data_IF_241829517625
#
_entry.id   IF_241829517625
#
_cell.length_a   1.000
_cell.length_b   1.000
_cell.length_c   1.000
_cell.angle_alpha   90.00
_cell.angle_beta   90.00
_cell.angle_gamma   90.00
#
_symmetry.space_group_name_H-M   'P 1'
#
loop_
_entity.id
_entity.type
_entity.pdbx_description
1 polymer ?
#
# COMPACT_ATOMS: atom_id res chain seq x y z
N UNK A 1 4.19 -31.33 -1.69
CA UNK A 1 4.11 -30.35 -3.16
C UNK A 1 5.23 -29.63 -3.11
N UNK A 2 5.46 -29.20 -4.26
CA UNK A 2 6.88 -28.77 -4.62
C UNK A 2 6.68 -27.41 -4.75
N UNK A 3 7.03 -26.25 -4.11
CA UNK A 3 6.78 -24.74 -4.20
C UNK A 3 8.10 -24.98 -5.85
N UNK A 4 7.32 -23.91 -6.63
CA UNK A 4 7.99 -23.25 -7.86
C UNK A 4 9.39 -22.34 -7.66
N UNK A 5 10.19 -23.42 -8.12
CA UNK A 5 11.70 -22.20 -7.70
C UNK A 5 12.04 -21.34 -8.73
N UNK A 6 12.02 -20.07 -7.68
CA UNK A 6 11.77 -18.92 -8.16
C UNK A 6 13.46 -18.61 -9.25
N UNK A 7 13.30 -18.16 -10.27
CA UNK A 7 15.05 -17.63 -11.15
C UNK A 7 15.30 -16.35 -10.71
N UNK A 8 16.38 -16.66 -9.69
CA UNK A 8 16.64 -15.20 -9.29
C UNK A 8 18.10 -14.84 -9.28
N UNK A 9 18.25 -14.36 -9.97
CA UNK A 9 19.84 -13.85 -10.14
C UNK A 9 20.55 -13.11 -8.79
N UNK A 10 21.45 -13.52 -8.17
CA UNK A 10 21.91 -12.73 -6.65
C UNK A 10 22.13 -11.75 -7.06
N UNK A 11 22.82 -11.04 -8.20
CA UNK A 11 23.22 -9.64 -8.07
C UNK A 11 22.45 -8.91 -8.73
N UNK A 12 21.38 -9.13 -9.27
CA UNK A 12 20.14 -8.24 -9.26
C UNK A 12 19.60 -7.81 -8.73
N UNK A 13 19.44 -8.99 -7.42
CA UNK A 13 18.20 -9.00 -6.29
C UNK A 13 19.07 -8.13 -5.40
N UNK A 14 20.07 -8.30 -4.98
CA UNK A 14 21.42 -7.54 -4.47
C UNK A 14 20.79 -6.11 -4.70
N UNK A 15 20.87 -5.40 -5.71
CA UNK A 15 21.06 -4.44 -6.57
C UNK A 15 19.58 -3.47 -5.83
N UNK A 16 18.51 -4.38 -5.98
CA UNK A 16 17.13 -4.35 -5.55
C UNK A 16 16.73 -4.49 -4.54
N UNK A 17 17.58 -5.16 -3.35
CA UNK A 17 17.05 -5.01 -1.91
C UNK A 17 16.79 -4.07 -1.47
N UNK A 18 18.00 -3.13 -0.94
CA UNK A 18 17.35 -1.87 -0.52
C UNK A 18 16.00 -1.42 -0.64
N UNK A 19 15.62 -1.28 -2.01
CA UNK A 19 14.19 -0.56 -2.45
C UNK A 19 13.09 -1.43 -2.29
N UNK A 20 13.48 -2.53 -2.03
CA UNK A 20 12.16 -3.71 -1.75
C UNK A 20 11.79 -3.77 -0.07
N UNK A 21 13.47 -3.71 0.51
CA UNK A 21 13.12 -3.67 1.90
C UNK A 21 12.42 -2.37 1.99
N UNK A 22 12.84 -1.45 1.71
CA UNK A 22 11.91 -0.21 1.75
C UNK A 22 10.34 -0.24 2.08
N UNK A 23 10.15 -1.05 1.18
CA UNK A 23 8.95 -0.97 0.68
C UNK A 23 8.02 -2.19 1.64
N UNK A 24 8.51 -2.96 2.36
CA UNK A 24 7.84 -4.01 3.28
C UNK A 24 8.01 -2.88 4.04
N UNK A 25 8.68 -2.03 4.49
CA UNK A 25 8.74 -1.49 5.69
C UNK A 25 7.54 -0.49 5.92
N UNK A 26 7.63 -0.06 4.99
CA UNK A 26 5.93 0.68 4.86
C UNK A 26 5.03 -0.03 4.90
N UNK A 27 5.15 -1.03 4.32
CA UNK A 27 3.82 -2.39 4.50
C UNK A 27 3.84 -3.14 6.35
N UNK A 28 4.52 -2.90 6.53
CA UNK A 28 4.77 -3.61 8.12
C UNK A 28 3.97 -3.00 9.12
N UNK A 29 2.92 -2.66 8.93
CA UNK A 29 2.07 -2.03 9.97
C UNK A 29 0.70 -1.78 9.65
N UNK A 30 -0.04 -2.23 9.85
CA UNK A 30 -1.07 -2.50 9.97
C UNK A 30 -2.49 -1.68 9.14
N UNK A 31 -2.03 -0.15 10.46
CA UNK A 31 -3.00 0.94 9.58
C UNK A 31 -2.77 1.59 8.07
N UNK A 32 -1.31 1.24 8.21
CA UNK A 32 -0.71 1.75 6.48
C UNK A 32 -1.19 0.67 4.92
N UNK A 33 -1.28 -0.60 5.82
CA UNK A 33 -1.56 -1.51 4.91
C UNK A 33 -2.79 -1.27 4.72
N UNK A 34 -4.07 -1.21 5.74
CA UNK A 34 -5.06 -0.60 5.54
C UNK A 34 -5.14 0.65 4.28
N UNK A 35 -4.85 1.82 4.41
CA UNK A 35 -4.77 2.46 4.19
C UNK A 35 -4.46 2.53 2.53
N UNK A 36 -3.23 1.53 2.20
CA UNK A 36 -2.98 1.79 0.89
C UNK A 36 -3.86 0.46 0.10
N UNK A 37 -4.14 -0.45 0.65
CA UNK A 37 -5.15 -1.36 -0.08
C UNK A 37 -6.37 -0.82 -0.09
N UNK A 38 -7.22 0.73 0.61
CA UNK A 38 -8.17 1.17 0.20
C UNK A 38 -7.30 2.41 -1.28
N UNK A 39 -6.75 2.47 -0.84
CA UNK A 39 -6.38 3.64 -1.66
C UNK A 39 -5.83 3.37 -3.28
N UNK A 40 -5.07 1.89 -3.28
CA UNK A 40 -5.48 0.82 -4.49
C UNK A 40 -6.72 0.68 -5.38
N UNK A 41 -7.87 1.01 -4.29
CA UNK A 41 -9.29 0.71 -5.16
C UNK A 41 -9.35 1.74 -5.88
N UNK A 42 -8.87 3.06 -5.87
CA UNK A 42 -9.13 4.01 -6.62
C UNK A 42 -8.81 5.55 -5.50
N UNK A 43 -8.52 6.56 -6.73
CA UNK A 43 -8.29 7.60 -5.96
C UNK A 43 -9.38 7.89 -5.14
N UNK A 44 -8.60 7.97 -3.90
CA UNK A 44 -9.85 8.59 -2.62
C UNK A 44 -9.35 10.02 -1.56
N UNK A 45 -10.29 10.50 -0.90
CA UNK A 45 -9.85 11.63 -0.18
C UNK A 45 -9.80 10.76 1.58
N UNK A 46 -9.78 11.74 2.19
CA UNK A 46 -9.17 11.48 3.68
C UNK A 46 -10.84 11.17 4.46
N UNK A 47 -11.86 12.13 3.93
CA UNK A 47 -12.75 11.72 4.72
C UNK A 47 -13.18 9.96 4.11
N UNK A 48 -13.68 10.02 2.66
CA UNK A 48 -14.47 8.69 2.10
C UNK A 48 -12.85 7.55 3.18
N UNK A 49 -11.58 7.94 3.66
CA UNK A 49 -10.91 7.11 4.02
C UNK A 49 -11.25 6.55 5.58
N UNK A 50 -11.56 7.82 6.24
CA UNK A 50 -12.25 7.58 7.41
C UNK A 50 -13.68 6.95 7.81
N UNK A 51 -14.60 7.08 6.84
CA UNK A 51 -15.42 6.11 6.61
C UNK A 51 -15.59 4.95 6.17
N UNK A 52 -14.65 4.73 5.52
CA UNK A 52 -14.86 3.19 5.50
C UNK A 52 -13.49 2.31 6.16
N UNK A 53 -12.62 3.08 6.59
CA UNK A 53 -11.61 2.03 7.44
C UNK A 53 -11.87 1.68 8.68
N UNK A 54 -12.47 3.77 9.39
CA UNK A 54 -12.32 3.34 10.93
C UNK A 54 -11.37 3.40 11.54
N UNK A 55 -10.69 4.04 10.53
CA UNK A 55 -9.21 4.64 11.11
C UNK A 55 -9.67 6.29 11.31
N UNK A 56 -9.28 6.97 12.69
CA UNK A 56 -9.58 8.44 12.54
C UNK A 56 -7.88 9.27 13.29
N UNK A 57 -8.80 10.37 13.52
CA UNK A 57 -7.58 11.21 13.43
C UNK A 57 -7.26 11.10 15.36
N UNK A 58 -6.05 10.98 15.54
CA UNK A 58 -4.72 12.01 14.83
C UNK A 58 -3.93 10.64 13.79
N UNK A 59 -4.36 9.42 14.19
CA UNK A 59 -3.93 7.86 13.68
C UNK A 59 -3.73 8.26 12.21
N UNK A 60 -4.74 8.55 11.70
CA UNK A 60 -4.87 8.64 9.88
C UNK A 60 -4.22 9.45 9.28
N UNK A 61 -3.97 10.70 9.76
CA UNK A 61 -2.95 12.04 9.31
C UNK A 61 -2.01 11.41 9.78
N UNK A 62 -1.32 10.80 10.60
CA UNK A 62 0.30 10.62 10.65
C UNK A 62 0.51 9.04 9.92
N UNK A 63 -0.39 8.35 9.70
CA UNK A 63 -0.13 7.28 8.26
C UNK A 63 0.41 7.77 7.45
N UNK A 64 -1.55 9.01 7.02
CA UNK A 64 -0.90 9.01 5.47
C UNK A 64 0.37 10.21 5.22
N UNK A 65 0.80 10.91 5.91
CA UNK A 65 2.27 11.66 6.45
C UNK A 65 3.32 10.69 6.18
N UNK A 66 3.32 9.41 6.56
CA UNK A 66 4.43 8.74 6.17
C UNK A 66 4.38 8.00 5.19
N UNK A 67 3.61 7.92 4.11
CA UNK A 67 3.06 7.10 2.89
C UNK A 67 3.48 8.12 1.80
N UNK A 68 3.13 9.55 2.60
CA UNK A 68 3.76 10.83 1.51
C UNK A 68 5.24 10.76 1.27
N UNK A 69 5.55 10.99 2.63
CA UNK A 69 7.15 10.99 2.99
C UNK A 69 7.71 9.70 2.18
N UNK A 70 6.92 8.51 2.45
CA UNK A 70 7.77 7.34 2.17
C UNK A 70 7.47 7.53 0.21
N UNK A 71 6.56 8.36 -0.37
CA UNK A 71 6.96 8.01 -1.96
C UNK A 71 5.92 7.40 -2.56
N UNK A 72 4.96 6.83 -1.80
CA UNK A 72 4.24 5.62 -2.39
C UNK A 72 2.85 5.83 -2.86
N UNK A 73 2.30 7.24 -2.51
CA UNK A 73 1.46 8.01 -2.98
C UNK A 73 1.57 9.41 -3.31
N UNK A 74 0.60 9.40 -4.10
CA UNK A 74 0.37 10.59 -4.75
C UNK A 74 -0.65 11.14 -4.42
N UNK A 75 -0.51 12.45 -3.98
CA UNK A 75 -1.68 13.30 -3.76
C UNK A 75 -1.53 14.53 -5.31
N UNK A 76 -3.20 14.82 -5.28
CA UNK A 76 -3.63 15.61 -5.51
C UNK A 76 -4.82 16.74 -4.72
N UNK A 77 -4.70 17.86 -4.77
CA UNK A 77 -5.66 18.98 -4.42
C UNK A 77 -6.71 19.17 -5.29
N UNK A 78 -8.36 18.93 -4.64
CA UNK A 78 -9.55 19.66 -5.95
C UNK A 78 -10.26 20.18 -4.28
N UNK A 79 -10.49 21.55 -4.46
CA UNK A 79 -11.14 22.34 -3.51
C UNK A 79 -10.63 21.92 -2.27
N UNK A 80 -11.40 21.68 -1.10
CA UNK A 80 -10.40 21.40 0.19
C UNK A 80 -10.21 20.26 0.39
N UNK A 81 -10.23 19.36 -0.75
CA UNK A 81 -9.85 17.83 -0.45
C UNK A 81 -8.71 17.59 -1.03
N UNK A 82 -7.88 16.42 -0.43
CA UNK A 82 -6.45 15.87 -0.97
C UNK A 82 -7.29 14.82 -0.98
N UNK A 83 -6.72 14.24 -2.51
CA UNK A 83 -6.87 13.04 -2.83
C UNK A 83 -5.77 11.99 -3.46
N UNK A 84 -5.69 11.12 -2.53
CA UNK A 84 -4.53 9.74 -2.72
C UNK A 84 -4.72 8.47 -3.48
N UNK A 85 -3.72 8.55 -4.18
CA UNK A 85 -3.61 7.17 -5.45
C UNK A 85 -2.54 7.05 -5.22
N UNK A 86 -1.79 5.53 -5.94
CA UNK A 86 -0.81 4.62 -5.48
C UNK A 86 -0.05 5.62 -6.26
N UNK A 87 1.50 5.51 -6.37
CA UNK A 87 2.00 5.99 -6.75
C UNK A 87 3.09 5.19 -7.75
N UNK A 88 3.56 4.09 -7.26
CA UNK A 88 3.46 3.13 -7.87
C UNK A 88 3.16 2.03 -8.35
N UNK A 89 2.94 1.53 -9.68
CA UNK A 89 2.11 0.31 -10.00
C UNK A 89 2.62 -1.21 -9.81
N UNK A 90 4.02 -1.10 -9.13
CA UNK A 90 4.59 -2.48 -8.73
C UNK A 90 3.92 -2.74 -6.97
N UNK A 91 3.55 -1.45 -6.47
CA UNK A 91 3.06 -1.39 -5.40
C UNK A 91 1.97 -2.29 -5.34
N UNK A 92 0.84 -1.84 -6.75
CA UNK A 92 -0.60 -2.12 -6.71
C UNK A 92 -0.67 -4.08 -6.80
N UNK A 93 0.54 -4.53 -7.57
CA UNK A 93 0.48 -5.95 -7.68
C UNK A 93 1.15 -6.48 -6.41
N UNK A 94 1.84 -5.78 -5.38
CA UNK A 94 2.12 -6.42 -4.19
C UNK A 94 1.11 -6.53 -3.28
N UNK A 95 -0.17 -5.27 -3.66
CA UNK A 95 -1.77 -5.32 -2.35
C UNK A 95 -2.42 -6.31 -3.27
N UNK A 96 -2.32 -6.52 -4.24
CA UNK A 96 -3.02 -7.31 -4.74
C UNK A 96 -2.74 -8.99 -4.35
N UNK A 97 -1.53 -9.27 -4.22
CA UNK A 97 -1.15 -10.89 -3.68
C UNK A 97 -1.32 -10.80 -2.49
N UNK A 98 -1.33 -10.03 -1.59
CA UNK A 98 -0.93 -9.74 -0.39
C UNK A 98 -2.88 -9.91 -0.06
N UNK A 99 -3.90 -9.19 -0.66
CA UNK A 99 -5.22 -9.83 -1.01
C UNK A 99 -5.40 -11.01 -1.06
N UNK A 100 -5.42 -11.39 -2.08
CA UNK A 100 -5.42 -12.98 -2.68
C UNK A 100 -4.81 -14.01 -1.20
N UNK A 101 -3.58 -13.69 -1.10
CA UNK A 101 -2.92 -14.77 -0.08
C UNK A 101 -3.80 -14.82 1.35
N UNK A 102 -3.72 -13.48 1.97
CA UNK A 102 -4.73 -13.45 3.15
C UNK A 102 -5.84 -13.06 3.53
N UNK A 103 -6.43 -12.57 2.58
CA UNK A 103 -8.01 -11.93 3.04
C UNK A 103 -8.99 -13.28 2.86
N UNK A 104 -9.39 -13.98 3.19
CA UNK A 104 -10.76 -15.20 3.12
C UNK A 104 -11.21 -15.12 2.23
N UNK A 105 -11.32 -15.80 1.34
CA UNK A 105 -12.41 -15.46 -0.37
C UNK A 105 -13.82 -15.46 0.77
N UNK A 106 -13.93 -14.65 0.05
CA UNK A 106 -15.53 -14.23 0.14
C UNK A 106 -16.56 -15.47 0.15
N UNK A 107 -17.43 -15.53 0.39
CA UNK A 107 -18.24 -16.59 0.21
C UNK A 107 -18.78 -15.71 -0.97
N UNK A 108 -17.87 -15.58 -1.46
CA UNK A 108 -18.05 -15.15 -2.42
C UNK A 108 -18.78 -16.07 -3.01
#
# INVERSE_FOLDING_TARGET
MKSPKLAIDPEKLRGAAGKAVSTMKVLANEDRLLLLCQISQGECCVSEIEEQLDIHQPTLSQQLGVLRNEGVVNTRRQGKNIYYSIADPALLEILATLYRLYCPKGNA
#
